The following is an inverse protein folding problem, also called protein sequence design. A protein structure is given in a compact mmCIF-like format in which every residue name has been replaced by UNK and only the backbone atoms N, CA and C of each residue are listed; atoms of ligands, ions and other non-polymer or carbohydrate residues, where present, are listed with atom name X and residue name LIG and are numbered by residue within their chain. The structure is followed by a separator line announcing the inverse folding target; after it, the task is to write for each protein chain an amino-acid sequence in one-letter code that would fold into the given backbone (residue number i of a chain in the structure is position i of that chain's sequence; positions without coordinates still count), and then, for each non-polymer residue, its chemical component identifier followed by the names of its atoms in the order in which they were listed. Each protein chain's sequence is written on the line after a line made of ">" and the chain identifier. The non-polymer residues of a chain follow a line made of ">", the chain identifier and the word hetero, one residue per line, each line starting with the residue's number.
data_IF_961806997557
#
_entry.id   IF_961806997557
#
_cell.length_a   1.000
_cell.length_b   1.000
_cell.length_c   1.000
_cell.angle_alpha   90.00
_cell.angle_beta   90.00
_cell.angle_gamma   90.00
#
_symmetry.space_group_name_H-M   'P 1'
#
loop_
_entity.id
_entity.type
_entity.pdbx_description
1 polymer ?
#
# COMPACT_ATOMS: atom_id res chain seq x y z
N UNK A 1 -18.21 1.22 12.10
CA UNK A 1 -17.09 0.55 11.16
C UNK A 1 -17.19 1.45 10.22
N UNK A 2 -16.21 2.14 10.20
CA UNK A 2 -15.60 3.41 9.51
C UNK A 2 -14.81 3.12 8.36
N UNK A 3 -15.12 3.45 7.03
CA UNK A 3 -13.91 3.03 6.01
C UNK A 3 -12.96 3.90 5.71
N UNK A 4 -11.58 3.88 5.37
CA UNK A 4 -10.78 4.53 4.91
C UNK A 4 -9.86 4.03 3.67
N UNK A 5 -9.67 5.68 2.90
CA UNK A 5 -9.03 5.09 1.88
C UNK A 5 -7.20 5.64 1.83
N UNK A 6 -6.42 5.36 1.60
CA UNK A 6 -5.00 6.05 1.88
C UNK A 6 -4.44 5.60 0.00
N UNK A 7 -3.47 6.52 -0.47
CA UNK A 7 -2.59 6.41 -1.53
C UNK A 7 -1.49 6.73 -0.91
N UNK A 8 -0.33 5.66 -2.22
CA UNK A 8 1.04 5.59 -1.52
C UNK A 8 1.92 7.53 -2.01
N UNK A 9 0.91 8.50 -1.58
CA UNK A 9 1.38 9.29 -2.22
C UNK A 9 1.20 11.34 -0.82
N UNK A 10 1.37 11.89 -0.87
CA UNK A 10 0.94 13.38 -0.62
C UNK A 10 -0.66 13.86 -1.34
N UNK A 11 -1.72 13.89 -0.03
CA UNK A 11 -2.63 14.65 -0.54
C UNK A 11 -3.27 15.47 -1.33
N UNK A 12 -4.04 15.56 -2.57
CA UNK A 12 -4.10 15.81 -3.95
C UNK A 12 -4.33 16.77 -3.15
N UNK A 13 -4.04 18.24 -3.40
CA UNK A 13 -4.57 19.68 -3.48
C UNK A 13 -5.02 20.46 -5.01
N UNK A 14 -4.09 21.43 -5.03
CA UNK A 14 -3.64 22.12 -6.26
C UNK A 14 -3.09 21.17 -7.31
N UNK A 15 -2.26 20.20 -6.84
CA UNK A 15 -1.34 20.10 -7.83
C UNK A 15 -1.98 18.26 -7.98
N UNK A 16 -2.07 17.48 -9.27
CA UNK A 16 -2.18 16.21 -9.12
C UNK A 16 -1.61 15.25 -8.33
N UNK A 17 -1.98 13.75 -8.42
CA UNK A 17 -1.60 13.24 -7.45
C UNK A 17 -0.08 12.48 -8.55
N UNK A 18 0.85 12.14 -7.72
CA UNK A 18 2.06 11.92 -8.72
C UNK A 18 2.24 10.43 -7.92
N UNK A 19 2.65 9.39 -9.01
CA UNK A 19 3.06 8.07 -9.18
C UNK A 19 4.60 8.13 -8.14
N UNK A 20 5.07 7.01 -7.40
CA UNK A 20 5.88 7.17 -6.16
C UNK A 20 7.03 5.99 -7.65
N UNK A 21 8.13 6.47 -7.53
CA UNK A 21 8.82 5.74 -7.54
C UNK A 21 9.61 4.39 -7.52
N UNK A 22 9.40 3.47 -8.24
CA UNK A 22 9.61 2.06 -7.62
C UNK A 22 10.83 1.55 -7.92
N UNK A 23 11.60 0.61 -7.36
CA UNK A 23 12.99 0.15 -7.36
C UNK A 23 12.91 -1.13 -7.77
N UNK A 24 14.64 -1.97 -8.11
CA UNK A 24 14.93 -3.31 -8.43
C UNK A 24 15.27 -3.59 -7.74
N UNK A 25 15.16 -3.34 -6.06
CA UNK A 25 15.12 -3.98 -4.77
C UNK A 25 14.01 -4.17 -4.43
N UNK A 26 13.33 -4.50 -3.68
CA UNK A 26 12.09 -4.89 -3.09
C UNK A 26 11.78 -3.20 -2.42
N UNK A 27 10.59 -2.48 -2.37
CA UNK A 27 10.39 -1.91 -2.09
C UNK A 27 9.15 -1.53 -1.30
N UNK A 28 8.55 -1.24 -0.30
CA UNK A 28 7.52 -1.01 0.52
C UNK A 28 6.72 0.15 -0.58
N UNK A 29 5.67 0.46 -0.65
CA UNK A 29 5.00 1.39 -1.69
C UNK A 29 4.07 1.68 -1.14
N UNK A 30 3.70 1.63 0.29
CA UNK A 30 2.50 1.86 0.90
C UNK A 30 2.73 0.99 2.54
N UNK A 31 2.61 2.10 3.34
CA UNK A 31 2.34 0.58 4.84
C UNK A 31 1.54 1.86 5.36
N UNK A 32 1.15 0.71 6.11
CA UNK A 32 -0.04 0.98 7.05
C UNK A 32 -0.02 0.82 8.42
N UNK A 33 0.41 1.38 9.86
CA UNK A 33 0.87 0.70 10.63
C UNK A 33 -1.11 0.55 11.94
N UNK A 34 -1.11 -0.33 12.02
CA UNK A 34 -2.14 -0.62 13.32
C UNK A 34 -1.88 0.10 14.68
N UNK A 35 -2.58 0.76 14.89
CA UNK A 35 -2.58 0.85 16.99
C UNK A 35 -2.91 -0.20 17.45
N UNK A 36 -2.37 -0.02 18.87
CA UNK A 36 -2.16 -1.17 19.49
C UNK A 36 -3.31 -1.56 20.18
N UNK A 37 -4.49 -0.82 20.15
CA UNK A 37 -6.34 -1.18 20.00
C UNK A 37 -7.01 -1.28 19.42
N UNK A 38 -6.43 -1.23 18.32
CA UNK A 38 -7.71 -1.75 17.02
C UNK A 38 -6.78 -2.23 15.97
N UNK A 39 -7.94 -3.49 15.65
CA UNK A 39 -7.11 -4.24 13.97
C UNK A 39 -7.59 -3.34 13.07
N UNK A 40 -7.37 -3.61 11.66
CA UNK A 40 -8.01 -3.53 10.54
C UNK A 40 -8.29 -4.34 9.65
N UNK A 41 -9.45 -3.82 8.87
CA UNK A 41 -10.14 -5.39 8.01
C UNK A 41 -9.98 -5.00 6.88
N UNK A 42 -8.95 -5.03 5.83
CA UNK A 42 -8.65 -5.37 4.69
C UNK A 42 -10.07 -5.15 3.55
N UNK A 43 -10.14 -4.50 3.14
CA UNK A 43 -11.63 -4.41 1.83
C UNK A 43 -11.42 -4.36 0.27
N UNK A 44 -10.03 -3.96 -0.01
CA UNK A 44 -9.54 -4.02 -1.23
C UNK A 44 -8.14 -2.75 -1.36
N UNK A 45 -7.49 -3.37 -2.22
CA UNK A 45 -6.16 -2.75 -2.77
C UNK A 45 -5.93 -2.69 -4.04
N UNK A 46 -5.10 -1.93 -4.66
CA UNK A 46 -4.40 -1.97 -5.85
C UNK A 46 -3.55 -1.24 -6.27
N UNK A 47 -3.08 -1.10 -7.15
CA UNK A 47 -1.95 -0.57 -8.27
C UNK A 47 -1.99 0.02 -9.99
N UNK A 48 -1.19 1.28 -9.88
CA UNK A 48 -1.38 1.63 -11.65
C UNK A 48 0.31 2.07 -11.31
N UNK A 49 0.54 1.51 -12.81
CA UNK A 49 1.73 1.61 -13.06
C UNK A 49 1.88 2.85 -14.18
N UNK A 50 3.29 4.04 -14.44
CA UNK A 50 3.14 5.15 -15.64
C UNK A 50 3.66 4.79 -16.56
N UNK A 51 4.20 2.71 -16.56
CA UNK A 51 4.29 2.25 -17.96
C UNK A 51 4.72 1.17 -17.55
N UNK A 52 5.01 0.22 -18.31
CA UNK A 52 5.16 -1.12 -18.92
C UNK A 52 7.13 -1.05 -18.25
N UNK A 53 7.05 -2.30 -17.21
CA UNK A 53 8.26 -2.46 -17.01
C UNK A 53 9.23 -3.47 -18.15
N UNK A 54 10.46 -3.61 -18.08
CA UNK A 54 11.14 -3.87 -19.56
C UNK A 54 10.81 -5.39 -19.35
N UNK A 55 10.54 -6.59 -17.88
CA UNK A 55 10.28 -8.05 -17.59
C UNK A 55 9.50 -7.74 -16.91
N UNK A 56 9.23 -8.93 -15.96
CA UNK A 56 8.01 -9.65 -14.79
C UNK A 56 8.27 -8.47 -13.54
N UNK A 57 7.71 -8.18 -13.13
CA UNK A 57 7.62 -7.65 -11.97
C UNK A 57 6.94 -8.22 -10.76
N UNK A 58 7.14 -8.17 -9.56
CA UNK A 58 6.11 -8.83 -8.34
C UNK A 58 5.82 -7.39 -7.61
N UNK A 59 4.35 -7.86 -7.06
CA UNK A 59 3.38 -6.54 -6.07
C UNK A 59 2.80 -7.24 -5.01
N UNK A 60 3.45 -7.53 -3.75
CA UNK A 60 2.79 -8.03 -3.17
C UNK A 60 1.86 -7.23 -1.80
N UNK A 61 0.79 -7.67 -1.73
CA UNK A 61 0.07 -7.31 -0.18
C UNK A 61 0.24 -8.08 1.00
N UNK A 62 1.39 -7.75 1.84
CA UNK A 62 1.40 -8.48 3.31
C UNK A 62 0.99 -7.56 4.46
N UNK A 63 1.28 -8.98 5.78
CA UNK A 63 1.21 -8.23 6.63
C UNK A 63 3.02 -8.11 7.54
N UNK A 64 3.35 -7.43 8.16
CA UNK A 64 4.45 -7.55 8.42
C UNK A 64 4.41 -6.92 10.24
N UNK A 65 5.48 -7.66 10.90
CA UNK A 65 6.05 -7.33 12.42
C UNK A 65 7.13 -6.27 12.64
N UNK A 66 8.04 -5.60 11.58
CA UNK A 66 8.93 -4.63 11.73
C UNK A 66 8.61 -3.81 11.13
N UNK A 67 8.72 -2.79 10.96
CA UNK A 67 8.18 -1.64 10.26
C UNK A 67 9.17 -1.06 8.96
N UNK A 68 9.15 -0.75 7.70
CA UNK A 68 10.02 -0.04 7.14
C UNK A 68 10.22 1.37 7.28
N UNK A 69 11.01 2.21 7.04
CA UNK A 69 11.76 3.61 7.12
C UNK A 69 11.07 4.39 6.01
N UNK A 70 9.46 4.74 5.97
CA UNK A 70 8.93 5.57 5.37
C UNK A 70 8.99 6.86 5.52
N UNK A 71 8.31 7.76 3.96
CA UNK A 71 8.10 8.84 4.03
C UNK A 71 6.57 8.74 4.74
N UNK A 72 6.39 9.47 6.12
CA UNK A 72 5.06 9.37 6.76
C UNK A 72 4.10 10.43 6.72
N UNK A 73 2.97 9.67 6.28
CA UNK A 73 2.03 10.57 6.16
C UNK A 73 1.62 11.04 7.06
N UNK A 74 0.86 12.39 6.47
CA UNK A 74 -0.13 12.97 7.32
C UNK A 74 -1.74 13.00 7.50
N UNK A 75 -2.39 12.93 8.13
CA UNK A 75 -3.15 12.90 8.60
C UNK A 75 -4.28 13.08 7.37
N UNK A 76 -4.47 14.40 6.63
CA UNK A 76 -5.02 14.21 5.56
C UNK A 76 -5.30 13.52 4.28
N UNK A 77 -3.54 12.62 4.46
CA UNK A 77 -3.65 11.94 3.33
C UNK A 77 -4.02 10.56 3.68
N UNK A 78 -5.00 10.61 4.69
CA UNK A 78 -5.94 9.06 4.93
C UNK A 78 -7.56 9.47 5.15
N UNK A 79 -8.06 9.08 4.39
CA UNK A 79 -9.40 9.89 3.47
C UNK A 79 -10.54 8.75 3.99
N UNK A 80 -11.74 9.56 5.07
CA UNK A 80 -12.47 8.66 5.44
C UNK A 80 -13.51 8.91 4.08
N UNK A 81 -14.25 7.58 3.56
CA UNK A 81 -14.94 7.26 2.45
C UNK A 81 -16.46 7.61 3.16
N UNK A 82 -16.65 8.23 4.17
CA UNK A 82 -18.25 8.91 5.04
C UNK A 82 -17.70 10.32 5.17
N UNK A 83 -18.06 11.36 4.92
CA UNK A 83 -17.60 12.79 5.21
C UNK A 83 -17.22 13.09 6.67
N UNK A 84 -18.39 12.26 7.32
CA UNK A 84 -19.00 12.35 8.91
C UNK A 84 -18.26 11.24 9.76
N UNK A 85 -17.35 10.67 8.64
CA UNK A 85 -16.65 9.30 9.40
C UNK A 85 -15.67 10.29 10.80
N UNK A 86 -15.28 9.89 11.95
CA UNK A 86 -13.90 10.16 12.97
C UNK A 86 -12.88 10.03 12.11
N UNK A 87 -11.42 10.79 12.56
CA UNK A 87 -10.74 10.60 11.29
C UNK A 87 -9.61 8.97 12.01
N UNK A 88 -8.87 8.12 11.52
CA UNK A 88 -8.40 7.10 11.46
C UNK A 88 -7.52 6.99 12.58
N UNK A 89 -7.82 6.11 13.40
CA UNK A 89 -7.04 5.34 14.63
C UNK A 89 -5.47 4.89 13.93
N UNK A 90 -5.21 4.72 12.73
CA UNK A 90 -3.61 3.76 12.70
C UNK A 90 -2.46 5.00 12.92
N UNK A 91 -1.70 4.58 13.25
CA UNK A 91 -0.59 5.71 13.60
C UNK A 91 0.54 6.05 12.15
N UNK A 92 0.63 7.32 12.76
CA UNK A 92 1.23 8.00 11.47
C UNK A 92 2.65 8.05 11.97
N UNK A 93 3.78 8.26 10.88
CA UNK A 93 5.33 8.85 11.74
C UNK A 93 6.01 7.69 10.54
N UNK A 94 7.58 7.85 10.66
CA UNK A 94 8.64 7.42 9.93
C UNK A 94 8.62 5.76 10.22
N UNK A 95 8.20 5.51 11.28
CA UNK A 95 8.44 4.24 11.46
C UNK A 95 6.86 3.62 11.46
N UNK A 96 6.03 3.88 10.90
CA UNK A 96 4.54 3.51 11.07
C UNK A 96 3.87 3.71 9.65
N UNK A 97 2.52 4.21 9.54
CA UNK A 97 1.85 4.74 8.38
C UNK A 97 2.74 5.77 7.04
N UNK A 98 2.68 5.42 6.04
CA UNK A 98 3.58 6.18 5.16
C UNK A 98 3.95 5.45 3.97
N UNK A 99 4.34 6.07 2.53
CA UNK A 99 4.99 5.48 1.56
C UNK A 99 6.85 5.43 1.49
N UNK A 100 6.70 4.90 0.35
CA UNK A 100 8.37 5.35 -0.92
C UNK A 100 8.96 4.42 0.66
N UNK A 101 9.47 3.52 0.91
CA UNK A 101 10.75 2.86 2.00
C UNK A 101 11.63 2.04 0.89
N UNK A 102 12.69 2.29 0.78
CA UNK A 102 13.91 1.95 0.60
C UNK A 102 14.49 0.90 1.15
N UNK A 103 14.26 1.32 2.58
CA UNK A 103 14.69 0.82 3.58
C UNK A 103 13.87 -0.60 3.95
N UNK A 104 13.81 -1.81 3.93
CA UNK A 104 12.33 -2.63 4.54
C UNK A 104 12.69 -3.23 6.25
N UNK A 105 13.71 -2.91 6.89
CA UNK A 105 14.00 -3.43 7.77
C UNK A 105 13.67 -5.00 7.88
N UNK A 106 14.35 -5.60 8.48
CA UNK A 106 14.52 -6.95 8.99
C UNK A 106 13.07 -8.26 9.66
N UNK A 107 11.90 -8.41 8.58
CA UNK A 107 10.82 -8.93 8.86
C UNK A 107 11.33 -10.17 9.67
N UNK A 108 10.58 -10.44 10.97
CA UNK A 108 10.79 -11.55 11.53
C UNK A 108 9.61 -12.30 11.59
N UNK A 109 8.46 -11.97 10.62
CA UNK A 109 7.22 -12.68 10.82
C UNK A 109 6.12 -12.04 9.72
N UNK A 110 6.12 -13.02 8.70
CA UNK A 110 4.94 -12.09 7.92
C UNK A 110 3.59 -12.93 7.31
N UNK A 111 3.12 -12.52 6.51
CA UNK A 111 1.62 -13.01 6.41
C UNK A 111 1.22 -12.34 4.80
N UNK A 112 1.54 -13.39 3.71
CA UNK A 112 1.12 -12.63 2.63
C UNK A 112 -0.39 -12.92 2.31
N UNK A 113 -1.22 -11.70 1.62
CA UNK A 113 -2.76 -11.62 1.77
C UNK A 113 -3.27 -11.93 -0.23
N UNK A 114 -2.41 -11.45 -1.22
CA UNK A 114 -2.22 -11.27 -2.71
C UNK A 114 -0.64 -10.80 -2.59
N UNK A 115 -1.09 -11.64 -4.14
CA UNK A 115 0.48 -11.25 -4.95
C UNK A 115 -0.13 -11.29 -6.49
N UNK A 116 0.46 -10.51 -7.09
CA UNK A 116 0.20 -10.52 -8.50
C UNK A 116 1.70 -9.63 -9.04
N UNK A 117 2.13 -10.51 -10.52
CA UNK A 117 3.08 -10.71 -11.61
C UNK A 117 2.83 -9.62 -12.55
N UNK A 118 3.39 -8.79 -12.51
CA UNK A 118 3.44 -7.45 -13.70
C UNK A 118 3.79 -8.85 -15.09
N UNK A 119 2.89 -8.73 -16.04
CA UNK A 119 3.20 -9.06 -17.27
C UNK A 119 3.88 -8.73 -18.24
N UNK A 120 4.66 -9.04 -18.87
CA UNK A 120 5.88 -8.53 -20.03
C UNK A 120 5.57 -8.25 -21.28
N UNK A 121 4.74 -8.36 -21.58
CA UNK A 121 4.04 -9.17 -23.28
C UNK A 121 3.70 -7.65 -23.68
N UNK A 122 4.54 -7.59 -24.59
CA UNK A 122 4.66 -6.05 -26.01
C UNK A 122 2.76 -6.46 -26.55
N UNK A 123 2.09 -5.41 -25.91
CA UNK A 123 0.68 -5.67 -25.85
C UNK A 123 -0.25 -5.82 -24.73
N UNK A 124 0.42 -6.04 -23.37
CA UNK A 124 -0.66 -6.05 -22.18
C UNK A 124 -1.34 -4.49 -22.00
N UNK A 125 -2.24 -4.43 -22.16
CA UNK A 125 -3.19 -3.24 -21.66
C UNK A 125 -3.46 -2.82 -19.99
N UNK A 126 -2.89 -3.95 -19.10
CA UNK A 126 -3.15 -3.68 -17.83
C UNK A 126 -2.37 -3.29 -17.03
N UNK A 127 -1.80 -2.11 -16.93
CA UNK A 127 -0.82 -2.20 -16.09
C UNK A 127 -1.07 -1.23 -14.50
N UNK A 128 -2.47 -1.82 -14.51
CA UNK A 128 -3.06 -1.48 -13.70
C UNK A 128 -3.76 -2.95 -12.48
N UNK A 129 -3.92 -2.92 -11.42
CA UNK A 129 -4.52 -4.13 -10.93
C UNK A 129 -5.30 -3.92 -9.85
N UNK A 130 -6.47 -3.86 -9.28
CA UNK A 130 -7.45 -3.86 -8.43
C UNK A 130 -8.05 -5.10 -7.86
N UNK A 131 -8.19 -5.45 -6.78
CA UNK A 131 -8.68 -6.27 -6.08
C UNK A 131 -9.70 -6.07 -4.86
N UNK A 132 -11.09 -6.46 -4.80
CA UNK A 132 -11.69 -6.64 -3.48
C UNK A 132 -12.05 -7.62 -3.14
N UNK A 133 -11.34 -7.86 -1.99
CA UNK A 133 -11.99 -8.83 -0.59
C UNK A 133 -13.80 -9.31 -0.98
N UNK A 134 -13.93 -10.24 -0.71
CA UNK A 134 -15.18 -10.75 -0.47
C UNK A 134 -15.34 -10.30 1.14
N UNK A 135 -16.85 -10.61 1.65
CA UNK A 135 -17.00 -10.12 3.09
C UNK A 135 -16.46 -11.40 3.69
N UNK A 136 -16.58 -12.44 3.09
CA UNK A 136 -16.08 -13.70 4.01
C UNK A 136 -14.55 -13.82 4.19
N UNK A 137 -13.80 -13.02 3.08
CA UNK A 137 -12.08 -13.54 2.88
C UNK A 137 -11.26 -12.46 3.47
N UNK A 138 -12.03 -11.59 3.99
CA UNK A 138 -10.95 -9.87 3.93
C UNK A 138 -10.29 -10.32 4.83
N UNK A 139 -8.76 -10.26 4.55
CA UNK A 139 -7.64 -10.32 5.64
C UNK A 139 -7.59 -9.09 6.61
N UNK A 140 -7.95 -9.54 7.85
CA UNK A 140 -7.54 -8.81 9.15
C UNK A 140 -6.38 -8.61 9.59
N UNK A 141 -6.06 -7.59 10.10
CA UNK A 141 -4.17 -6.97 10.00
C UNK A 141 -4.28 -6.88 11.73
N UNK A 142 -3.61 -7.53 12.70
CA UNK A 142 -3.51 -7.92 13.78
C UNK A 142 -3.41 -6.18 14.37
N UNK A 143 -3.47 -5.89 15.76
CA UNK A 143 -2.97 -4.49 16.40
C UNK A 143 -0.82 -4.39 16.40
N UNK A 144 -0.73 -3.80 16.26
CA UNK A 144 0.92 -2.55 16.52
C UNK A 144 1.47 -4.11 15.56
N UNK A 145 0.87 -4.00 13.72
CA UNK A 145 1.43 -4.99 13.17
C UNK A 145 1.37 -3.66 11.92
N UNK A 146 2.08 -4.26 10.48
CA UNK A 146 2.11 -3.59 9.78
C UNK A 146 1.44 -4.26 8.40
N UNK A 147 0.57 -3.39 7.59
CA UNK A 147 0.07 -3.75 6.39
C UNK A 147 0.86 -3.39 5.44
N UNK A 148 1.42 -3.65 4.22
CA UNK A 148 2.02 -2.95 3.33
C UNK A 148 1.48 -3.50 1.90
N UNK A 149 1.63 -2.83 1.01
CA UNK A 149 2.30 -3.19 -0.77
C UNK A 149 3.45 -2.85 -0.88
N UNK A 150 4.03 -3.72 -1.02
CA UNK A 150 5.51 -4.28 -1.69
C UNK A 150 5.86 -4.09 -2.81
N UNK A 151 6.90 -3.52 -3.82
CA UNK A 151 6.75 -3.79 -5.30
C UNK A 151 8.89 -4.41 -5.38
N UNK A 152 8.92 -5.23 -6.18
CA UNK A 152 9.85 -5.41 -6.80
C UNK A 152 9.89 -5.46 -8.79
N UNK A 153 10.36 -4.26 -8.78
CA UNK A 153 10.72 -4.23 -10.81
C UNK A 153 11.59 -4.56 -11.19
N UNK A 154 11.79 -5.26 -12.08
CA UNK A 154 13.27 -5.67 -13.42
C UNK A 154 14.06 -4.37 -13.51
N UNK A 155 13.35 -3.28 -13.43
CA UNK A 155 13.80 -2.07 -14.52
C UNK A 155 13.69 -0.72 -13.03
N UNK A 156 14.17 0.05 -13.61
CA UNK A 156 14.18 1.68 -13.18
C UNK A 156 13.11 2.34 -13.86
N UNK A 157 12.72 3.33 -13.54
CA UNK A 157 12.28 4.23 -14.48
C UNK A 157 10.84 4.05 -14.68
N UNK A 158 10.13 2.94 -13.63
CA UNK A 158 8.67 2.59 -13.99
C UNK A 158 7.79 3.42 -12.48
N UNK A 159 7.10 4.30 -12.00
CA UNK A 159 6.15 4.69 -10.97
C UNK A 159 4.91 4.01 -11.30
N UNK A 160 4.79 3.80 -9.13
CA UNK A 160 3.42 3.22 -9.37
C UNK A 160 2.47 4.16 -8.29
N UNK A 161 1.10 4.10 -8.93
CA UNK A 161 0.37 4.14 -7.74
C UNK A 161 -0.10 3.11 -7.02
N UNK A 162 -0.42 3.41 -5.31
CA UNK A 162 -0.78 2.20 -5.31
C UNK A 162 -1.89 2.35 -4.32
N UNK A 163 -2.55 2.18 -3.72
CA UNK A 163 -3.60 2.31 -2.38
C UNK A 163 -4.24 1.17 -1.94
N UNK A 164 -5.07 1.42 -0.73
CA UNK A 164 -5.34 0.57 0.30
C UNK A 164 -6.67 1.18 0.96
N UNK A 165 -8.27 -0.11 0.86
CA UNK A 165 -9.21 0.72 1.99
C UNK A 165 -9.36 -0.55 2.40
N UNK A 166 -9.64 0.22 3.82
CA UNK A 166 -9.83 -0.77 5.28
C UNK A 166 -11.15 -0.53 5.94
N UNK A 167 -11.38 -1.15 6.51
CA UNK A 167 -12.18 -0.87 7.69
C UNK A 167 -11.73 -0.61 9.27
N UNK A 168 -12.28 0.72 9.86
CA UNK A 168 -11.75 0.08 11.13
C UNK A 168 -12.97 0.39 12.25
#
# INVERSE_FOLDING_TARGET
>A
MHRYKCFNNAMATTAATTAVATGTAIKTMLQIATPSTRQLQVISWGYALSGLPGAAGTVELIQTDVAATVTAHIATGVQPLDPNAPASLMTLGVSATGYSASAEGTITATRVFDTDQISTTAGATLVNYDYQFMPDERPIIAVSKFLRIRMTMPTSGVNALCWIVWDE
#
